data_IF_975242610724
#
_entry.id   IF_975242610724
#
_cell.length_a   1.000
_cell.length_b   1.000
_cell.length_c   1.000
_cell.angle_alpha   90.00
_cell.angle_beta   90.00
_cell.angle_gamma   90.00
#
_symmetry.space_group_name_H-M   'P 1'
#
loop_
_entity.id
_entity.type
_entity.pdbx_description
1 polymer ?
#
# COMPACT_ATOMS: atom_id res chain seq x y z
N UNK A 1 -10.96 45.53 11.88
CA UNK A 1 -10.12 44.08 12.39
C UNK A 1 -10.53 43.18 13.50
N UNK A 2 -10.89 41.85 12.45
CA UNK A 2 -11.09 41.00 13.43
C UNK A 2 -9.92 40.44 14.50
N UNK A 3 -10.74 40.50 16.15
CA UNK A 3 -9.68 40.41 17.49
C UNK A 3 -9.83 39.28 17.53
N UNK A 4 -8.35 38.73 17.06
CA UNK A 4 -7.21 37.95 17.23
C UNK A 4 -7.11 37.42 18.36
N UNK A 5 -8.04 36.25 19.17
CA UNK A 5 -8.29 35.47 20.35
C UNK A 5 -6.35 35.21 20.11
N UNK A 6 -5.43 35.43 21.09
CA UNK A 6 -4.13 34.94 21.16
C UNK A 6 -4.43 33.60 22.35
N UNK A 7 -5.11 33.48 23.23
CA UNK A 7 -5.04 32.29 24.25
C UNK A 7 -5.33 31.13 23.99
N UNK A 8 -5.87 31.17 22.27
CA UNK A 8 -5.69 30.15 21.48
C UNK A 8 -4.49 29.37 21.13
N UNK A 9 -3.70 30.03 21.32
CA UNK A 9 -2.41 29.17 21.52
C UNK A 9 -1.36 29.39 22.36
N UNK A 10 -1.96 29.55 23.55
CA UNK A 10 -1.65 28.87 24.59
C UNK A 10 -0.92 27.78 25.20
N UNK A 11 0.25 27.42 25.84
CA UNK A 11 0.66 26.51 25.87
C UNK A 11 -0.27 25.44 26.44
N UNK A 12 0.19 23.99 26.02
CA UNK A 12 -0.65 23.07 26.38
C UNK A 12 -0.11 22.54 27.43
N UNK A 13 -1.40 22.30 28.65
CA UNK A 13 -0.46 22.10 30.01
C UNK A 13 -0.20 20.37 30.13
N UNK A 14 1.45 20.75 30.30
CA UNK A 14 2.08 19.24 30.84
C UNK A 14 1.17 18.44 31.53
N UNK A 15 0.24 18.87 32.10
CA UNK A 15 0.06 17.39 33.30
C UNK A 15 -1.73 17.18 32.59
N UNK A 16 -2.51 16.27 32.35
CA UNK A 16 -3.83 16.34 32.23
C UNK A 16 -4.49 15.65 33.94
N UNK A 17 -5.19 17.00 34.07
CA UNK A 17 -5.31 17.23 36.14
C UNK A 17 -6.09 18.01 36.26
N UNK A 18 -7.22 18.03 35.01
CA UNK A 18 -8.21 19.50 36.12
C UNK A 18 -9.26 19.49 34.93
N UNK A 19 -10.41 18.98 35.33
CA UNK A 19 -11.62 18.97 34.51
C UNK A 19 -12.19 20.53 34.45
N UNK A 20 -11.70 21.39 33.46
CA UNK A 20 -12.29 22.05 32.16
C UNK A 20 -13.28 21.33 31.94
N UNK A 21 -14.31 21.24 32.35
CA UNK A 21 -15.44 20.87 30.68
C UNK A 21 -15.63 21.83 29.71
N UNK A 22 -14.14 22.07 28.95
CA UNK A 22 -14.13 23.00 27.84
C UNK A 22 -15.44 22.38 27.18
N UNK A 23 -16.42 23.15 26.89
CA UNK A 23 -17.23 22.61 25.72
C UNK A 23 -16.74 23.07 24.42
N UNK A 24 -16.23 21.66 23.86
CA UNK A 24 -14.98 22.03 22.13
C UNK A 24 -16.71 22.03 21.31
N UNK A 25 -15.94 23.21 21.02
CA UNK A 25 -16.80 23.91 20.15
C UNK A 25 -17.81 22.29 18.81
N UNK A 26 -18.58 22.46 18.55
CA UNK A 26 -18.90 21.13 17.46
C UNK A 26 -18.21 21.25 16.55
N UNK A 27 -17.40 22.34 15.90
CA UNK A 27 -16.41 22.30 14.96
C UNK A 27 -14.48 22.23 15.40
N UNK A 28 -14.28 22.56 16.78
CA UNK A 28 -13.42 22.18 17.05
C UNK A 28 -13.44 20.10 17.78
N UNK A 29 -14.93 19.85 18.31
CA UNK A 29 -14.86 18.67 18.40
C UNK A 29 -14.50 17.70 17.22
N UNK A 30 -15.27 18.31 15.89
CA UNK A 30 -15.30 17.54 14.78
C UNK A 30 -13.49 17.24 14.21
N UNK A 31 -12.78 18.81 14.02
CA UNK A 31 -11.48 18.45 14.07
C UNK A 31 -10.48 17.48 14.63
N UNK A 32 -10.58 17.65 15.86
CA UNK A 32 -9.85 16.86 17.10
C UNK A 32 -10.43 15.19 16.59
N UNK A 33 -11.46 14.85 16.19
CA UNK A 33 -11.91 13.69 15.63
C UNK A 33 -11.18 13.22 14.66
N UNK A 34 -11.15 14.10 13.56
CA UNK A 34 -10.36 13.96 11.99
C UNK A 34 -8.62 14.15 12.15
N UNK A 35 -8.25 14.55 13.00
CA UNK A 35 -7.12 14.14 13.49
C UNK A 35 -6.52 12.95 14.02
N UNK A 36 -7.30 12.49 15.38
CA UNK A 36 -7.40 11.50 15.87
C UNK A 36 -7.64 9.96 14.81
N UNK A 37 -8.28 10.27 13.78
CA UNK A 37 -9.03 8.93 12.81
C UNK A 37 -7.80 9.36 11.65
N UNK A 38 -6.50 9.98 11.59
CA UNK A 38 -5.62 9.96 10.97
C UNK A 38 -4.70 9.68 11.31
N UNK A 39 -4.68 9.49 12.57
CA UNK A 39 -3.56 9.04 13.82
C UNK A 39 -3.50 7.18 13.52
N UNK A 40 -4.68 6.79 13.49
CA UNK A 40 -5.29 5.32 13.66
C UNK A 40 -5.55 5.88 12.39
N UNK A 41 -4.85 4.13 12.03
CA UNK A 41 -5.28 4.09 9.94
C UNK A 41 -6.82 3.31 10.16
N UNK A 42 -7.32 4.14 8.51
CA UNK A 42 -8.54 3.37 8.35
C UNK A 42 -8.86 2.34 8.50
N UNK A 43 -8.11 1.30 8.35
CA UNK A 43 -7.41 -0.20 8.66
C UNK A 43 -7.79 -0.59 9.98
N UNK A 44 -6.75 -0.14 11.20
CA UNK A 44 -7.04 -0.34 12.52
C UNK A 44 -8.32 -0.16 13.02
N UNK A 45 -9.49 1.13 12.60
CA UNK A 45 -10.52 1.26 12.74
C UNK A 45 -10.98 0.52 12.44
N UNK A 46 -11.22 -0.03 10.89
CA UNK A 46 -12.02 -1.98 10.96
C UNK A 46 -11.95 -2.52 11.79
N UNK A 47 -10.50 -2.66 12.21
CA UNK A 47 -10.60 -3.97 13.17
C UNK A 47 -11.09 -4.18 14.26
N UNK A 48 -10.90 -2.67 14.50
CA UNK A 48 -11.67 -2.17 15.89
C UNK A 48 -13.33 -1.72 16.00
N UNK A 49 -14.11 -1.79 14.82
CA UNK A 49 -15.19 -2.04 14.47
C UNK A 49 -15.72 -3.44 14.22
N UNK A 50 -14.73 -4.16 13.65
CA UNK A 50 -14.99 -5.96 13.25
C UNK A 50 -15.08 -6.78 14.88
N UNK A 51 -13.89 -5.92 15.75
CA UNK A 51 -13.68 -6.33 17.47
C UNK A 51 -14.78 -6.17 18.34
N UNK A 52 -15.34 -4.79 17.96
CA UNK A 52 -16.44 -4.60 18.88
C UNK A 52 -17.57 -5.27 18.32
N UNK A 53 -17.86 -5.81 17.04
CA UNK A 53 -18.90 -6.57 16.67
C UNK A 53 -19.04 -7.78 17.01
N UNK A 54 -18.12 -8.36 17.35
CA UNK A 54 -17.88 -9.82 17.95
C UNK A 54 -18.18 -9.95 19.12
N UNK A 55 -17.56 -8.78 19.94
CA UNK A 55 -17.82 -8.70 21.58
C UNK A 55 -19.33 -8.49 21.72
N UNK A 56 -20.13 -7.50 20.82
CA UNK A 56 -20.99 -7.45 20.96
C UNK A 56 -22.34 -8.26 20.70
N UNK A 57 -22.11 -9.18 19.86
CA UNK A 57 -22.50 -10.67 19.52
C UNK A 57 -22.71 -11.56 20.79
N UNK A 58 -21.03 -11.77 21.42
CA UNK A 58 -21.04 -12.47 22.49
C UNK A 58 -21.97 -11.81 23.30
N UNK A 59 -21.76 -10.82 24.01
CA UNK A 59 -22.74 -9.95 24.55
C UNK A 59 -24.69 -10.06 24.30
N UNK A 60 -25.06 -10.12 23.08
CA UNK A 60 -26.09 -10.47 23.01
C UNK A 60 -26.16 -12.23 23.17
N UNK A 61 -25.30 -13.10 22.62
CA UNK A 61 -25.65 -14.35 23.48
C UNK A 61 -26.10 -14.32 24.93
N UNK A 62 -25.16 -13.73 25.72
CA UNK A 62 -25.21 -14.09 27.32
C UNK A 62 -26.36 -13.60 27.59
N UNK A 63 -27.09 -12.29 27.13
CA UNK A 63 -28.26 -11.58 27.37
C UNK A 63 -29.46 -12.26 26.83
N UNK A 64 -29.49 -13.00 25.76
CA UNK A 64 -30.73 -13.93 25.35
C UNK A 64 -30.39 -15.37 26.39
N UNK A 65 -29.59 -16.13 26.56
CA UNK A 65 -29.75 -16.96 28.00
C UNK A 65 -29.68 -16.35 29.24
N UNK A 66 -29.23 -15.21 29.54
CA UNK A 66 -30.04 -14.74 31.14
C UNK A 66 -31.76 -14.73 30.91
N UNK A 67 -31.90 -14.19 29.20
CA UNK A 67 -33.76 -13.75 29.59
C UNK A 67 -33.88 -15.42 29.17
N UNK A 68 -33.68 -15.99 28.53
CA UNK A 68 -34.14 -17.79 28.82
C UNK A 68 -34.29 -17.94 29.98
N UNK A 69 -33.04 -17.77 30.81
CA UNK A 69 -33.06 -18.49 32.33
C UNK A 69 -34.19 -18.08 33.60
N UNK A 70 -34.56 -16.64 33.02
CA UNK A 70 -35.39 -15.69 33.67
C UNK A 70 -36.75 -16.42 33.12
N UNK A 71 -36.93 -16.47 32.29
CA UNK A 71 -38.60 -16.83 31.71
C UNK A 71 -38.47 -18.11 32.30
N UNK A 72 -37.52 -19.11 32.28
CA UNK A 72 -37.59 -20.57 33.24
C UNK A 72 -37.76 -20.21 34.65
N UNK A 73 -37.05 -19.56 35.34
CA UNK A 73 -37.10 -18.96 36.65
C UNK A 73 -39.07 -18.42 36.96
N UNK A 74 -39.61 -17.65 35.88
CA UNK A 74 -41.02 -17.37 35.93
C UNK A 74 -42.12 -18.55 35.53
N UNK A 75 -41.76 -19.59 35.12
CA UNK A 75 -42.35 -20.70 35.14
C UNK A 75 -42.79 -21.61 36.42
N UNK A 76 -41.72 -21.83 37.00
CA UNK A 76 -42.02 -22.21 38.73
C UNK A 76 -41.32 -21.51 39.80
N UNK A 77 -41.81 -20.29 39.96
CA UNK A 77 -41.26 -19.36 41.03
C UNK A 77 -41.19 -19.74 42.50
N UNK A 78 -40.15 -20.02 43.13
CA UNK A 78 -40.19 -19.93 44.68
C UNK A 78 -41.03 -19.38 45.76
N UNK A 79 -41.02 -18.06 44.81
CA UNK A 79 -42.13 -16.64 45.76
C UNK A 79 -42.39 -15.61 45.09
N UNK A 80 -43.30 -14.79 45.62
CA UNK A 80 -43.69 -13.41 45.01
C UNK A 80 -42.12 -12.73 44.41
N UNK A 81 -41.27 -12.50 45.59
CA UNK A 81 -40.19 -11.45 45.22
C UNK A 81 -39.68 -12.16 43.97
N UNK A 82 -38.87 -13.86 43.92
CA UNK A 82 -38.42 -14.07 43.10
C UNK A 82 -39.25 -14.21 41.76
N UNK A 83 -40.41 -14.04 41.50
CA UNK A 83 -41.35 -13.75 40.82
C UNK A 83 -41.14 -12.50 40.15
N UNK A 84 -40.82 -11.66 40.89
CA UNK A 84 -40.63 -10.05 40.45
C UNK A 84 -39.71 -9.65 40.26
N UNK A 85 -38.00 -10.24 40.70
CA UNK A 85 -36.80 -10.52 40.27
C UNK A 85 -36.44 -11.00 39.33
N UNK A 86 -37.47 -12.01 38.69
CA UNK A 86 -37.35 -12.78 37.15
C UNK A 86 -37.80 -12.40 36.22
N UNK A 87 -39.01 -11.39 36.64
CA UNK A 87 -39.66 -10.64 35.58
C UNK A 87 -38.85 -9.08 35.33
N UNK A 88 -38.09 -8.20 36.40
CA UNK A 88 -37.15 -7.49 36.00
C UNK A 88 -35.85 -7.80 35.49
N UNK A 89 -35.69 -9.08 35.75
CA UNK A 89 -34.12 -9.40 34.94
C UNK A 89 -34.36 -9.60 33.35
N UNK A 90 -35.70 -10.36 32.71
CA UNK A 90 -36.08 -10.67 31.83
C UNK A 90 -36.63 -9.46 31.19
N UNK A 91 -36.92 -7.92 31.64
CA UNK A 91 -36.97 -6.89 30.64
C UNK A 91 -35.21 -6.36 30.83
N UNK A 92 -35.10 -6.36 31.71
CA UNK A 92 -33.20 -5.80 31.54
C UNK A 92 -32.20 -6.30 30.22
N UNK A 93 -32.61 -7.85 30.36
CA UNK A 93 -32.21 -8.59 29.19
C UNK A 93 -32.57 -8.34 27.93
N UNK A 94 -34.07 -7.94 27.82
CA UNK A 94 -34.61 -7.27 26.51
C UNK A 94 -34.19 -6.12 26.06
N UNK A 95 -34.27 -5.31 27.57
CA UNK A 95 -33.64 -3.74 26.90
C UNK A 95 -32.29 -3.57 26.60
N UNK A 96 -31.41 -3.99 27.45
CA UNK A 96 -29.99 -4.86 26.65
C UNK A 96 -29.61 -5.22 25.03
N UNK A 97 -30.56 -6.39 24.58
CA UNK A 97 -30.61 -7.10 23.37
C UNK A 97 -30.74 -5.88 22.50
N UNK A 98 -31.74 -4.96 22.49
CA UNK A 98 -32.60 -3.95 21.94
C UNK A 98 -31.67 -2.88 21.52
N UNK A 99 -30.94 -2.42 22.65
CA UNK A 99 -29.48 -1.31 22.68
C UNK A 99 -28.39 -2.48 21.98
N UNK A 100 -27.86 -3.43 22.23
CA UNK A 100 -26.65 -3.91 21.30
C UNK A 100 -27.49 -3.86 19.38
N UNK A 101 -28.72 -4.50 19.30
CA UNK A 101 -28.78 -4.56 17.83
C UNK A 101 -28.73 -3.02 17.42
N UNK A 102 -29.32 -2.10 18.03
CA UNK A 102 -29.32 -0.40 17.20
C UNK A 102 -28.02 0.10 17.29
N UNK A 103 -26.83 -0.51 18.24
CA UNK A 103 -25.04 -0.26 18.39
C UNK A 103 -25.12 -0.84 17.29
N UNK A 104 -25.16 -2.51 16.84
CA UNK A 104 -24.81 -2.92 15.52
C UNK A 104 -25.09 -2.89 14.14
N UNK A 105 -26.50 -2.10 13.96
CA UNK A 105 -26.98 -1.38 13.14
C UNK A 105 -26.23 0.04 12.58
N UNK A 106 -25.64 0.93 13.74
CA UNK A 106 -25.17 1.80 13.57
C UNK A 106 -23.57 1.43 12.93
N UNK A 107 -22.71 0.19 13.47
CA UNK A 107 -21.58 0.41 13.50
C UNK A 107 -21.89 -0.27 11.95
N UNK A 108 -22.95 -0.99 11.50
CA UNK A 108 -22.88 -1.46 9.96
C UNK A 108 -22.99 -0.31 9.18
N UNK A 109 -23.56 0.67 9.67
CA UNK A 109 -23.88 1.70 8.79
C UNK A 109 -22.65 2.51 8.55
N UNK A 110 -21.34 2.72 9.73
CA UNK A 110 -20.00 3.48 9.67
C UNK A 110 -19.18 2.67 8.37
N UNK A 111 -19.50 0.92 8.59
CA UNK A 111 -18.68 0.64 8.02
C UNK A 111 -18.91 0.33 6.28
N UNK A 112 -20.11 0.28 5.61
CA UNK A 112 -20.10 0.84 4.51
C UNK A 112 -20.60 2.88 4.45
N UNK A 113 -20.32 3.03 5.11
CA UNK A 113 -19.60 4.22 4.75
C UNK A 113 -18.14 4.51 4.56
N UNK A 114 -17.28 4.12 5.36
CA UNK A 114 -15.65 4.11 5.56
C UNK A 114 -15.75 3.32 4.15
N UNK A 115 -16.06 1.81 3.70
CA UNK A 115 -16.06 1.34 2.06
C UNK A 115 -16.08 2.46 1.16
N UNK A 116 -17.44 3.36 1.01
CA UNK A 116 -17.45 4.70 0.57
C UNK A 116 -17.01 5.56 0.17
N UNK A 117 -16.26 5.72 1.56
CA UNK A 117 -15.29 7.04 1.80
C UNK A 117 -14.25 6.65 0.43
N UNK A 118 -13.27 5.40 1.24
CA UNK A 118 -12.48 4.40 0.47
C UNK A 118 -12.21 5.00 -1.29
N UNK A 119 -13.44 4.40 -1.65
CA UNK A 119 -13.55 4.57 -2.78
C UNK A 119 -13.85 5.75 -3.64
N UNK A 120 -14.65 6.89 -3.33
CA UNK A 120 -14.09 8.11 -3.25
C UNK A 120 -13.16 8.78 -2.97
N UNK A 121 -12.03 8.20 -2.01
CA UNK A 121 -10.52 8.53 -2.40
C UNK A 121 -10.18 8.45 -2.78
N UNK A 122 -10.10 6.97 -3.25
CA UNK A 122 -9.44 6.00 -4.42
C UNK A 122 -9.65 6.91 -6.01
N UNK A 123 -10.85 7.02 -6.21
CA UNK A 123 -10.82 7.92 -7.40
C UNK A 123 -11.01 9.55 -7.70
N UNK A 124 -10.98 9.90 -6.20
CA UNK A 124 -10.13 11.29 -6.28
C UNK A 124 -8.64 11.19 -6.34
N UNK A 125 -7.81 10.24 -6.09
CA UNK A 125 -6.93 9.97 -6.22
C UNK A 125 -6.02 9.48 -7.75
N UNK A 126 -7.61 8.99 -8.41
CA UNK A 126 -6.72 8.71 -9.82
C UNK A 126 -6.81 9.89 -11.02
N UNK A 127 -8.10 10.45 -10.18
CA UNK A 127 -8.02 11.69 -10.72
C UNK A 127 -7.16 13.07 -11.16
N UNK A 128 -6.49 12.87 -9.29
CA UNK A 128 -5.28 13.87 -9.37
C UNK A 128 -3.60 13.40 -9.50
N UNK A 129 -4.27 11.89 -10.18
CA UNK A 129 -3.03 11.54 -10.99
C UNK A 129 -2.95 12.17 -12.42
N UNK A 130 -2.38 13.33 -12.68
CA UNK A 130 -1.97 13.46 -14.01
C UNK A 130 -1.65 12.84 -15.00
N UNK A 131 -2.36 12.54 -15.78
CA UNK A 131 -1.78 11.12 -17.09
C UNK A 131 -1.30 11.70 -17.62
N UNK A 132 -0.62 12.79 -18.01
CA UNK A 132 -0.13 13.59 -19.07
C UNK A 132 1.58 13.62 -18.54
N UNK A 133 1.46 14.03 -16.75
CA UNK A 133 2.47 13.80 -16.05
C UNK A 133 3.45 12.04 -16.30
N UNK A 134 2.00 11.12 -16.15
CA UNK A 134 2.37 9.87 -15.49
C UNK A 134 3.25 9.38 -17.12
N UNK A 135 2.46 9.88 -18.30
CA UNK A 135 3.10 9.44 -19.54
C UNK A 135 4.56 9.92 -19.77
N UNK A 136 4.58 10.86 -19.70
CA UNK A 136 6.07 11.86 -19.53
C UNK A 136 7.05 11.26 -18.87
N UNK A 137 6.70 10.49 -17.65
CA UNK A 137 7.89 9.65 -17.21
C UNK A 137 8.56 8.43 -17.44
N UNK A 138 7.09 7.64 -18.00
CA UNK A 138 7.56 6.66 -18.50
C UNK A 138 8.12 6.44 -19.85
N UNK A 139 7.72 7.36 -20.69
CA UNK A 139 8.67 8.21 -21.93
C UNK A 139 10.21 8.25 -21.65
N UNK A 140 10.30 9.14 -20.82
CA UNK A 140 11.73 8.77 -20.06
C UNK A 140 12.51 7.72 -19.84
N UNK A 141 11.70 7.19 -19.01
CA UNK A 141 12.53 5.90 -18.80
C UNK A 141 12.05 5.22 -19.83
N UNK A 142 11.75 4.66 -20.76
CA UNK A 142 12.25 4.22 -21.68
C UNK A 142 12.83 4.48 -22.81
N UNK A 143 12.96 5.61 -23.12
CA UNK A 143 13.72 6.47 -23.43
C UNK A 143 15.45 6.36 -23.10
N UNK A 144 15.86 6.31 -21.75
CA UNK A 144 17.04 6.04 -20.98
C UNK A 144 17.16 4.43 -20.65
N UNK A 145 16.19 3.79 -20.93
CA UNK A 145 16.23 2.14 -20.79
C UNK A 145 16.94 1.55 -22.35
N UNK A 146 16.29 2.33 -23.57
CA UNK A 146 16.86 2.08 -25.12
C UNK A 146 17.95 3.03 -25.03
N UNK A 147 18.68 4.41 -24.87
CA UNK A 147 20.19 4.83 -24.75
C UNK A 147 21.14 3.56 -23.78
N UNK A 148 20.39 2.91 -22.88
CA UNK A 148 21.58 1.85 -22.26
C UNK A 148 21.55 0.65 -23.14
N UNK A 149 20.62 -0.27 -23.90
CA UNK A 149 20.59 -0.73 -24.56
C UNK A 149 21.45 -0.43 -25.91
N UNK A 150 21.62 0.50 -26.44
CA UNK A 150 21.74 1.26 -28.05
C UNK A 150 23.14 1.08 -27.33
N UNK A 151 23.36 1.78 -26.36
CA UNK A 151 25.11 2.03 -25.96
C UNK A 151 26.01 0.47 -26.13
N UNK A 152 24.79 -0.46 -25.35
CA UNK A 152 25.82 -1.69 -25.49
C UNK A 152 26.11 -2.43 -26.82
N UNK A 153 24.73 -2.22 -27.62
CA UNK A 153 24.69 -2.88 -28.79
C UNK A 153 25.75 -2.21 -29.60
N UNK A 154 26.05 -0.83 -29.17
CA UNK A 154 26.59 0.10 -30.13
C UNK A 154 28.28 -0.36 -30.14
N UNK A 155 28.87 -0.52 -28.63
CA UNK A 155 30.29 -1.02 -28.25
C UNK A 155 30.58 -2.37 -29.06
N UNK A 156 29.39 -3.31 -28.72
CA UNK A 156 29.62 -4.69 -29.41
C UNK A 156 29.93 -4.70 -30.59
N UNK A 157 29.28 -3.73 -31.42
CA UNK A 157 29.10 -3.38 -32.94
C UNK A 157 30.61 -3.37 -33.16
N UNK A 158 30.95 -1.85 -32.88
CA UNK A 158 32.05 -1.32 -32.72
C UNK A 158 33.28 -2.22 -32.31
N UNK A 159 33.21 -3.17 -31.77
CA UNK A 159 34.82 -4.34 -31.28
C UNK A 159 34.50 -4.99 -32.05
N UNK A 160 33.50 -5.69 -32.46
CA UNK A 160 33.14 -6.87 -33.46
C UNK A 160 33.76 -5.88 -34.98
N UNK A 161 33.62 -4.96 -35.20
CA UNK A 161 34.12 -4.09 -36.44
C UNK A 161 35.24 -3.87 -36.42
N UNK A 162 35.80 -3.46 -35.59
CA UNK A 162 37.31 -3.06 -34.95
C UNK A 162 38.37 -4.55 -35.69
N UNK A 163 37.94 -5.50 -35.22
CA UNK A 163 38.44 -6.89 -34.87
C UNK A 163 38.33 -7.37 -36.48
N UNK A 164 37.28 -6.95 -37.34
CA UNK A 164 37.25 -7.53 -38.82
C UNK A 164 37.92 -6.82 -39.16
N UNK A 165 38.72 -5.96 -39.10
CA UNK A 165 39.30 -4.57 -39.66
C UNK A 165 40.53 -4.17 -39.02
N UNK A 166 40.87 -5.04 -38.44
CA UNK A 166 42.16 -5.31 -38.41
C UNK A 166 43.52 -5.91 -38.79
N UNK A 167 44.39 -5.67 -39.74
CA UNK A 167 45.64 -6.38 -40.48
C UNK A 167 46.42 -7.14 -39.18
N UNK A 168 46.09 -8.74 -39.91
CA UNK A 168 46.88 -9.82 -39.51
C UNK A 168 48.22 -9.28 -39.83
N UNK A 169 48.76 -8.74 -38.22
CA UNK A 169 50.25 -8.23 -38.21
C UNK A 169 50.52 -10.27 -38.02
N UNK A 170 50.59 -11.15 -38.51
CA UNK A 170 51.93 -12.19 -38.48
C UNK A 170 51.77 -12.90 -39.75
N UNK A 171 52.94 -12.48 -40.34
CA UNK A 171 53.22 -13.22 -41.65
C UNK A 171 54.83 -13.77 -41.57
N UNK A 172 55.28 -14.83 -40.72
CA UNK A 172 56.73 -14.93 -40.52
C UNK A 172 57.61 -15.15 -41.73
N UNK A 173 58.54 -14.31 -41.69
CA UNK A 173 59.28 -14.88 -42.87
C UNK A 173 59.96 -16.21 -43.51
N UNK A 174 59.67 -16.73 -44.01
CA UNK A 174 60.05 -17.58 -45.27
C UNK A 174 61.39 -17.74 -45.69
N UNK A 175 61.80 -18.77 -45.04
CA UNK A 175 63.86 -18.76 -45.46
C UNK A 175 63.63 -18.96 -46.98
N UNK A 176 65.49 -18.32 -47.94
CA UNK A 176 65.10 -18.36 -48.87
C UNK A 176 65.39 -20.01 -49.47
N UNK A 177 65.16 -19.73 -50.50
CA UNK A 177 64.90 -21.40 -51.70
C UNK A 177 67.02 -21.35 -52.05
N UNK A 178 67.41 -22.52 -52.14
CA UNK A 178 69.03 -22.44 -52.46
C UNK A 178 69.49 -22.81 -53.35
N UNK A 179 69.99 -21.76 -53.85
CA UNK A 179 71.01 -21.39 -55.20
C UNK A 179 71.21 -22.60 -55.98
N UNK A 180 70.90 -22.79 -57.53
CA UNK A 180 71.21 -23.65 -58.53
C UNK A 180 72.81 -23.54 -58.63
N UNK A 181 73.40 -24.01 -59.19
CA UNK A 181 74.66 -23.54 -59.71
C UNK A 181 74.24 -23.01 -61.15
N UNK A 182 76.19 -22.38 -61.42
CA UNK A 182 75.87 -21.84 -62.89
C UNK A 182 77.10 -22.92 -63.04
N UNK A 183 76.39 -23.60 -64.15
CA UNK A 183 77.24 -24.41 -64.51
C UNK A 183 76.96 -24.26 -66.17
N UNK A 184 78.31 -23.45 -66.73
CA UNK A 184 78.02 -22.79 -68.36
C UNK A 184 78.53 -24.01 -69.01
N UNK A 185 78.92 -23.21 -70.26
CA UNK A 185 79.25 -24.03 -71.59
C UNK A 185 78.61 -25.05 -72.37
N UNK A 186 78.18 -25.08 -73.75
CA UNK A 186 79.10 -24.68 -74.25
C UNK A 186 78.18 -24.45 -75.84
N UNK A 187 77.86 -23.59 -76.87
CA UNK A 187 77.91 -23.67 -78.31
C UNK A 187 77.89 -24.66 -79.43
N UNK A 188 77.20 -24.10 -80.36
CA UNK A 188 77.71 -24.98 -81.82
C UNK A 188 76.17 -24.74 -82.19
N UNK A 189 75.97 -24.00 -83.36
CA UNK A 189 75.44 -24.42 -84.36
C UNK A 189 73.76 -23.95 -84.99
N UNK A 190 73.75 -22.63 -85.89
CA UNK A 190 73.60 -22.29 -87.07
C UNK A 190 72.15 -22.18 -87.49
N UNK A 191 72.02 -21.20 -88.12
CA UNK A 191 71.06 -20.97 -89.27
C UNK A 191 69.57 -21.39 -89.69
N UNK A 192 68.88 -20.13 -89.64
CA UNK A 192 68.85 -19.68 -91.28
C UNK A 192 67.81 -18.32 -91.02
N UNK A 193 68.02 -17.39 -91.97
CA UNK A 193 67.57 -16.16 -92.59
C UNK A 193 65.97 -16.10 -91.83
#
# INVERSE_FOLDING_TARGET
MENVDLDLFADWPEQPGGRRETRLSPHAGRLLLEVKSREAGQDDLRMLLGDMTREMRAQFDYFRTLRESAEKALADPADEAAAKASRADAKAASDAMSLIVRTLEKIDSLQRQFAHDRQMEAERQADALDPAAARAHFLALIDARAEEEASIRFERFKHDWLNAHTPTTAAEPQPPPPRRGDDGQGDGDLLRT
#
